data_IF_597653172370
#
_entry.id   IF_597653172370
#
_cell.length_a   1.000
_cell.length_b   1.000
_cell.length_c   1.000
_cell.angle_alpha   90.00
_cell.angle_beta   90.00
_cell.angle_gamma   90.00
#
_symmetry.space_group_name_H-M   'P 1'
#
loop_
_entity.id
_entity.type
_entity.pdbx_description
1 polymer ?
#
# COMPACT_ATOMS: atom_id res chain seq x y z
N UNK A 1 5.41 -19.24 -23.94
CA UNK A 1 5.99 -18.63 -22.99
C UNK A 1 5.86 -17.24 -22.83
N UNK A 2 6.56 -16.75 -24.43
CA UNK A 2 7.12 -16.12 -24.86
C UNK A 2 5.83 -14.82 -25.80
N UNK A 3 5.02 -15.95 -25.83
CA UNK A 3 3.29 -15.05 -26.77
C UNK A 3 2.73 -14.89 -25.11
N UNK A 4 2.39 -15.60 -24.34
CA UNK A 4 1.58 -15.46 -23.01
C UNK A 4 2.53 -14.39 -22.20
N UNK A 5 3.57 -13.59 -21.93
CA UNK A 5 4.48 -12.47 -21.26
C UNK A 5 3.78 -11.47 -22.49
N UNK A 6 4.37 -11.37 -23.67
CA UNK A 6 3.64 -10.47 -24.87
C UNK A 6 2.47 -10.42 -24.80
N UNK A 7 1.08 -11.01 -24.37
CA UNK A 7 -0.25 -11.09 -24.04
C UNK A 7 -0.53 -9.96 -22.87
N UNK A 8 0.78 -10.56 -21.81
CA UNK A 8 0.38 -9.83 -20.71
C UNK A 8 0.83 -7.83 -20.47
N UNK A 9 2.41 -8.02 -21.77
CA UNK A 9 2.57 -6.94 -22.02
C UNK A 9 1.74 -6.01 -22.83
N UNK A 10 1.62 -6.20 -23.70
CA UNK A 10 0.03 -5.56 -24.15
C UNK A 10 -0.97 -4.89 -23.41
N UNK A 11 -1.57 -6.01 -22.41
CA UNK A 11 -2.39 -5.47 -21.49
C UNK A 11 -1.51 -4.12 -20.16
N UNK A 12 -0.21 -4.29 -20.39
CA UNK A 12 0.27 -2.94 -19.36
C UNK A 12 0.75 -1.31 -20.49
N UNK A 13 0.53 -1.82 -21.91
CA UNK A 13 0.40 -0.21 -22.68
C UNK A 13 -0.30 0.73 -22.13
N UNK A 14 -1.34 0.40 -21.57
CA UNK A 14 -2.71 1.74 -21.17
C UNK A 14 -3.07 1.03 -19.17
N UNK A 15 -1.74 1.13 -18.76
CA UNK A 15 -2.36 1.36 -17.46
C UNK A 15 -1.69 3.19 -17.00
N UNK A 16 -2.65 3.50 -16.46
CA UNK A 16 -2.60 5.00 -15.40
C UNK A 16 -1.49 5.24 -14.38
N UNK A 17 -1.46 4.00 -13.37
CA UNK A 17 -0.37 3.81 -12.30
C UNK A 17 -0.20 2.45 -12.52
N UNK A 18 1.59 2.36 -11.91
CA UNK A 18 1.89 0.80 -11.32
C UNK A 18 2.47 1.29 -10.00
N UNK A 19 2.21 0.72 -8.82
CA UNK A 19 2.46 0.55 -7.59
C UNK A 19 3.30 -0.86 -7.33
N UNK A 20 4.75 -0.10 -6.98
CA UNK A 20 5.84 -1.31 -6.50
C UNK A 20 5.93 -1.48 -5.27
N UNK A 21 5.55 -2.28 -4.67
CA UNK A 21 5.38 -2.89 -2.92
C UNK A 21 3.84 -3.52 -3.12
N UNK A 22 3.85 -4.64 -2.45
CA UNK A 22 2.18 -4.95 -2.10
C UNK A 22 2.34 -5.00 -0.24
N UNK A 23 2.80 -4.12 0.73
CA UNK A 23 2.67 -3.72 1.73
C UNK A 23 1.57 -2.93 1.58
N UNK A 24 1.08 -2.55 3.09
CA UNK A 24 0.05 -1.73 3.55
C UNK A 24 -0.02 -0.48 2.90
N UNK A 25 1.16 0.08 2.96
CA UNK A 25 1.06 1.28 1.90
C UNK A 25 1.05 1.56 0.51
N UNK A 26 1.52 0.19 -0.02
CA UNK A 26 1.16 0.25 -1.47
C UNK A 26 -0.20 -0.35 -1.69
N UNK A 27 -0.78 -0.96 -0.66
CA UNK A 27 -2.26 -1.98 -0.93
C UNK A 27 -2.94 -0.86 -0.96
N UNK A 28 -2.82 0.38 0.01
CA UNK A 28 -3.75 1.91 0.24
C UNK A 28 -3.94 2.75 -1.21
N UNK A 29 -2.26 2.57 -1.81
CA UNK A 29 -2.68 3.63 -2.96
C UNK A 29 -2.63 3.02 -4.02
N UNK A 30 -3.03 1.58 -3.84
CA UNK A 30 -3.73 1.20 -5.11
C UNK A 30 -5.01 0.94 -5.27
N UNK A 31 -5.87 0.68 -4.04
CA UNK A 31 -6.94 1.10 -3.59
C UNK A 31 -7.59 2.45 -3.52
N UNK A 32 -6.55 3.46 -3.14
CA UNK A 32 -7.39 4.35 -3.14
C UNK A 32 -7.36 4.96 -5.02
N UNK A 33 -6.38 4.61 -5.63
CA UNK A 33 -6.06 5.28 -7.09
C UNK A 33 -6.94 4.32 -7.75
N UNK A 34 -7.22 3.24 -7.55
CA UNK A 34 -8.16 1.92 -8.69
C UNK A 34 -10.47 2.88 -7.97
N UNK A 35 -10.36 2.90 -7.08
CA UNK A 35 -11.63 3.92 -6.54
C UNK A 35 -12.06 4.98 -7.17
N UNK A 36 -10.46 5.65 -7.44
CA UNK A 36 -10.95 7.03 -8.07
C UNK A 36 -10.91 6.74 -9.86
N UNK A 37 -11.09 5.34 -10.37
CA UNK A 37 -11.22 4.76 -11.60
C UNK A 37 -9.88 4.76 -12.29
N UNK A 38 -8.71 5.02 -12.26
CA UNK A 38 -7.41 4.57 -12.82
C UNK A 38 -7.66 3.14 -12.92
N UNK A 39 -6.90 3.00 -14.20
CA UNK A 39 -6.02 1.35 -14.27
C UNK A 39 -4.91 1.05 -13.91
N UNK A 40 -4.74 0.69 -12.33
CA UNK A 40 -3.57 0.58 -11.78
C UNK A 40 -3.60 -0.93 -12.18
N UNK A 41 -1.99 -1.23 -11.81
CA UNK A 41 -1.16 -2.08 -11.31
C UNK A 41 -0.09 -2.40 -10.10
N UNK A 42 -0.51 -3.18 -9.61
CA UNK A 42 0.24 -3.26 -8.18
C UNK A 42 1.05 -4.63 -8.59
N UNK A 43 2.58 -4.58 -8.57
CA UNK A 43 3.77 -5.93 -8.32
C UNK A 43 4.12 -5.90 -6.70
N UNK A 44 4.60 -6.66 -6.11
CA UNK A 44 4.90 -7.28 -5.33
C UNK A 44 5.94 -8.66 -5.63
N UNK A 45 7.13 -8.31 -5.28
CA UNK A 45 8.33 -9.32 -5.28
C UNK A 45 7.94 -10.59 -4.25
N UNK A 46 7.37 -10.95 -3.22
CA UNK A 46 7.27 -11.81 -2.51
C UNK A 46 5.65 -12.11 -2.38
N UNK A 47 5.05 -12.98 -1.05
CA UNK A 47 3.21 -12.61 -1.01
C UNK A 47 3.11 -11.64 -0.40
N UNK A 48 1.90 -11.14 -0.26
CA UNK A 48 1.41 -9.48 -0.26
C UNK A 48 1.81 -9.42 1.30
N UNK A 49 1.98 -7.93 1.85
CA UNK A 49 1.86 -8.24 3.12
C UNK A 49 3.20 -8.88 3.70
N UNK A 50 4.31 -9.96 3.45
CA UNK A 50 5.56 -10.45 3.31
C UNK A 50 6.85 -9.51 4.02
N UNK A 51 6.96 -8.16 3.43
CA UNK A 51 7.54 -7.37 4.44
C UNK A 51 7.27 -6.51 5.60
N UNK A 52 7.70 -5.25 5.83
CA UNK A 52 6.64 -4.65 7.28
C UNK A 52 5.73 -5.03 8.08
N UNK A 53 4.91 -4.59 6.92
CA UNK A 53 3.12 -5.13 7.55
C UNK A 53 2.79 -6.38 7.59
N UNK A 54 3.67 -7.81 7.69
CA UNK A 54 3.22 -8.23 8.66
C UNK A 54 4.06 -8.51 10.09
N UNK A 55 4.77 -7.89 9.81
CA UNK A 55 5.82 -7.81 11.32
C UNK A 55 5.35 -6.49 12.55
N UNK A 56 4.31 -6.38 12.28
CA UNK A 56 3.82 -5.23 13.28
C UNK A 56 3.91 -6.11 14.70
N UNK A 57 3.02 -5.06 15.18
CA UNK A 57 2.77 -5.66 16.52
C UNK A 57 1.26 -6.32 16.70
N UNK A 58 0.64 -5.69 15.74
CA UNK A 58 -0.92 -6.12 14.97
C UNK A 58 -1.94 -5.51 16.28
N UNK A 59 -1.31 -4.15 16.57
CA UNK A 59 -2.25 -3.33 17.00
C UNK A 59 -2.66 -1.85 16.40
N UNK A 60 -3.64 -1.84 16.00
CA UNK A 60 -4.23 0.08 15.61
C UNK A 60 -4.28 0.39 16.96
N UNK A 61 -3.03 1.64 17.03
CA UNK A 61 -2.98 2.54 18.14
C UNK A 61 -3.15 4.10 17.64
N UNK A 62 -3.26 4.53 18.85
CA UNK A 62 -2.79 6.34 18.77
C UNK A 62 -1.29 6.42 19.04
N UNK A 63 -0.53 5.51 19.36
CA UNK A 63 1.09 5.74 19.92
C UNK A 63 0.79 6.74 21.00
N UNK A 64 0.45 6.44 22.12
CA UNK A 64 0.22 7.36 23.07
C UNK A 64 1.71 7.64 23.48
N UNK A 65 2.83 6.75 23.51
CA UNK A 65 4.58 6.90 23.82
C UNK A 65 4.93 8.67 22.97
N UNK A 66 4.17 8.77 21.81
CA UNK A 66 4.72 9.83 20.93
C UNK A 66 4.38 10.96 21.67
N UNK A 67 3.32 11.32 22.77
CA UNK A 67 3.29 12.35 23.37
C UNK A 67 4.17 12.84 24.22
N UNK A 68 5.13 12.45 24.83
CA UNK A 68 6.30 12.78 25.04
C UNK A 68 7.53 12.95 24.71
N UNK A 69 7.35 12.91 23.24
CA UNK A 69 8.32 13.68 22.17
C UNK A 69 7.52 15.20 21.46
N UNK A 70 6.23 15.15 21.80
CA UNK A 70 5.70 16.45 21.66
C UNK A 70 4.89 15.83 20.20
N UNK A 71 5.15 14.74 19.92
CA UNK A 71 3.93 14.64 18.47
C UNK A 71 2.56 14.55 18.51
N UNK A 72 2.15 15.55 18.95
CA UNK A 72 0.80 15.80 19.02
C UNK A 72 -0.11 15.77 17.83
N UNK A 73 0.25 15.87 16.78
CA UNK A 73 -0.12 16.07 15.33
C UNK A 73 -0.29 14.58 14.48
N UNK A 74 0.52 13.75 15.17
CA UNK A 74 0.46 12.50 14.87
C UNK A 74 -0.29 11.57 15.48
N UNK A 75 -0.11 11.71 16.94
CA UNK A 75 -1.14 11.39 17.95
C UNK A 75 -2.61 11.39 17.74
N UNK A 76 -3.00 12.47 17.22
CA UNK A 76 -4.44 13.00 17.06
C UNK A 76 -4.77 12.40 15.98
N UNK A 77 -4.10 12.09 14.74
CA UNK A 77 -4.57 11.58 13.45
C UNK A 77 -4.81 10.16 13.60
N UNK A 78 -3.80 9.73 13.82
CA UNK A 78 -4.48 7.86 14.39
C UNK A 78 -4.68 8.04 15.41
N UNK A 79 -5.44 8.23 16.45
CA UNK A 79 -6.30 7.85 17.23
C UNK A 79 -7.56 8.48 16.64
N UNK A 80 -7.89 9.56 15.42
CA UNK A 80 -8.90 9.58 14.51
C UNK A 80 -9.44 8.42 13.16
N UNK A 81 -8.54 7.78 12.75
CA UNK A 81 -8.61 7.17 11.43
C UNK A 81 -8.71 5.70 12.17
N UNK A 82 -8.73 5.21 13.06
CA UNK A 82 -9.05 3.70 13.97
C UNK A 82 -10.24 3.31 14.67
#
# INVERSE_FOLDING_TARGET
MLEQLQAKADRFEAVDLVVVGGGITGAGVALDAALRGFDVVLVERGDFASGTSSKSSKLVHGGLRYLQQGDVALVREALRER
#
